data_IF_182305728436
#
_entry.id   IF_182305728436
#
_cell.length_a   1.000
_cell.length_b   1.000
_cell.length_c   1.000
_cell.angle_alpha   90.00
_cell.angle_beta   90.00
_cell.angle_gamma   90.00
#
_symmetry.space_group_name_H-M   'P 1'
#
loop_
_entity.id
_entity.type
_entity.pdbx_description
1 polymer ?
#
# COMPACT_ATOMS: atom_id res chain seq x y z
N UNK A 1 -5.53 -15.42 26.84
CA UNK A 1 -4.41 -15.79 27.98
C UNK A 1 -3.40 -16.55 27.23
N UNK A 2 -1.94 -16.99 27.71
CA UNK A 2 -1.40 -17.39 27.20
C UNK A 2 -1.47 -18.95 27.05
N UNK A 3 -2.62 -19.46 28.08
CA UNK A 3 -3.01 -20.70 27.36
C UNK A 3 -3.88 -20.65 26.16
N UNK A 4 -4.61 -19.55 25.92
CA UNK A 4 -5.42 -19.30 24.84
C UNK A 4 -4.75 -19.53 23.51
N UNK A 5 -3.76 -18.87 23.51
CA UNK A 5 -2.54 -18.27 22.36
C UNK A 5 -1.83 -20.11 22.28
N UNK A 6 -1.66 -20.52 22.98
CA UNK A 6 -1.09 -21.76 22.36
C UNK A 6 -1.91 -22.92 21.87
N UNK A 7 -3.39 -22.55 22.61
CA UNK A 7 -3.83 -23.35 21.62
C UNK A 7 -4.27 -23.01 20.50
N UNK A 8 -4.88 -21.78 20.40
CA UNK A 8 -4.23 -20.88 18.82
C UNK A 8 -3.30 -21.53 18.34
N UNK A 9 -2.39 -21.06 18.62
CA UNK A 9 -0.66 -21.94 18.10
C UNK A 9 -1.06 -23.58 17.51
N UNK A 10 -1.24 -24.45 18.58
CA UNK A 10 -1.32 -25.57 18.57
C UNK A 10 -2.53 -26.37 17.06
N UNK A 11 -3.42 -25.55 17.47
CA UNK A 11 -4.69 -25.19 15.95
C UNK A 11 -4.02 -25.46 15.21
N UNK A 12 -3.63 -24.28 14.62
CA UNK A 12 -3.20 -23.55 13.54
C UNK A 12 -1.19 -24.36 13.24
N UNK A 13 -0.35 -24.45 13.70
CA UNK A 13 0.95 -25.07 13.74
C UNK A 13 -0.10 -26.45 12.91
N UNK A 14 -0.86 -27.38 13.54
CA UNK A 14 -0.81 -28.70 13.14
C UNK A 14 -1.36 -28.57 11.15
N UNK A 15 -1.75 -27.07 10.90
CA UNK A 15 -2.06 -26.68 9.64
C UNK A 15 -0.76 -26.84 8.60
N UNK A 16 0.34 -26.39 9.56
CA UNK A 16 1.36 -26.08 8.62
C UNK A 16 2.89 -27.12 8.96
N UNK A 17 2.23 -27.58 9.70
CA UNK A 17 3.33 -28.85 9.34
C UNK A 17 3.12 -30.31 8.27
N UNK A 18 1.78 -30.36 7.85
CA UNK A 18 1.39 -31.45 7.20
C UNK A 18 0.96 -31.62 6.06
N UNK A 19 0.14 -30.21 5.80
CA UNK A 19 -1.07 -30.08 5.03
C UNK A 19 0.12 -29.13 3.57
N UNK A 20 0.15 -30.18 2.69
CA UNK A 20 0.59 -28.75 1.29
C UNK A 20 -0.46 -28.13 0.64
N UNK A 21 0.24 -26.84 0.92
CA UNK A 21 -0.30 -25.65 0.79
C UNK A 21 -1.67 -25.66 -0.67
N UNK A 22 -2.69 -25.54 -0.30
CA UNK A 22 -3.86 -25.87 -1.02
C UNK A 22 -4.76 -24.21 -0.54
N UNK A 23 -5.88 -23.87 -1.92
CA UNK A 23 -6.95 -23.10 -1.27
C UNK A 23 -7.84 -22.87 -0.29
N UNK A 24 -7.55 -24.39 0.14
CA UNK A 24 -8.39 -24.35 1.41
C UNK A 24 -7.81 -24.10 2.45
N UNK A 25 -6.61 -24.17 2.43
CA UNK A 25 -5.33 -24.15 3.41
C UNK A 25 -5.51 -22.26 3.47
N UNK A 26 -5.34 -21.62 2.47
CA UNK A 26 -5.53 -20.33 2.13
C UNK A 26 -6.37 -19.55 3.02
N UNK A 27 -7.80 -19.83 3.13
CA UNK A 27 -8.92 -19.28 3.73
C UNK A 27 -8.82 -19.41 5.42
N UNK A 28 -8.26 -21.01 5.76
CA UNK A 28 -8.38 -20.96 7.13
C UNK A 28 -6.48 -20.03 7.26
N UNK A 29 -5.87 -20.14 7.05
CA UNK A 29 -4.68 -19.49 7.40
C UNK A 29 -5.53 -17.42 7.47
N UNK A 30 -6.03 -17.51 6.30
CA UNK A 30 -6.43 -15.83 6.73
C UNK A 30 -7.77 -15.71 7.68
N UNK A 31 -7.99 -16.59 7.61
CA UNK A 31 -9.06 -16.74 9.56
C UNK A 31 -8.22 -16.72 10.72
N UNK A 32 -6.82 -17.56 10.83
CA UNK A 32 -6.40 -17.21 12.10
C UNK A 32 -5.43 -15.98 11.67
N UNK A 33 -4.58 -15.54 10.70
CA UNK A 33 -4.02 -13.83 10.89
C UNK A 33 -5.04 -12.98 11.26
N UNK A 34 -6.32 -13.00 11.04
CA UNK A 34 -7.55 -11.76 11.13
C UNK A 34 -7.91 -12.23 12.82
N UNK A 35 -7.80 -13.63 12.97
CA UNK A 35 -7.86 -12.92 14.66
C UNK A 35 -6.61 -12.85 15.75
N UNK A 36 -5.29 -13.52 14.66
CA UNK A 36 -3.84 -12.88 15.57
C UNK A 36 -4.20 -10.88 15.46
N UNK A 37 -4.89 -10.55 14.00
CA UNK A 37 -5.08 -9.41 13.45
C UNK A 37 -6.03 -8.39 14.73
N UNK A 38 -7.17 -8.72 14.99
CA UNK A 38 -8.06 -8.85 16.07
C UNK A 38 -7.54 -8.64 17.32
N UNK A 39 -7.09 -9.61 18.22
CA UNK A 39 -6.16 -9.87 19.55
C UNK A 39 -5.13 -9.21 19.76
N UNK A 40 -4.46 -8.04 18.51
CA UNK A 40 -3.59 -7.19 18.86
C UNK A 40 -1.88 -8.36 18.79
N UNK A 41 -2.17 -9.36 18.25
CA UNK A 41 -0.29 -10.16 18.58
C UNK A 41 0.92 -10.17 17.71
N UNK A 42 1.08 -8.67 17.37
CA UNK A 42 1.66 -8.26 16.16
C UNK A 42 3.12 -8.94 16.67
N UNK A 43 3.71 -9.00 17.92
CA UNK A 43 5.06 -9.73 17.99
C UNK A 43 4.60 -11.05 17.56
N UNK A 44 3.45 -12.14 17.74
CA UNK A 44 3.54 -13.48 17.36
C UNK A 44 3.02 -13.44 16.39
N UNK A 45 2.99 -12.84 15.35
CA UNK A 45 2.74 -11.72 13.74
C UNK A 45 3.89 -12.05 13.04
N UNK A 46 4.71 -11.09 14.06
CA UNK A 46 6.45 -11.07 13.10
C UNK A 46 7.27 -12.26 13.65
N UNK A 47 6.84 -13.15 15.11
CA UNK A 47 7.32 -14.38 15.03
C UNK A 47 7.44 -15.19 13.93
N UNK A 48 5.89 -15.82 13.83
CA UNK A 48 5.37 -16.38 12.72
C UNK A 48 6.18 -15.92 11.61
N UNK A 49 5.74 -15.02 10.63
CA UNK A 49 6.55 -14.37 10.01
C UNK A 49 7.76 -14.87 9.31
N UNK A 50 8.81 -14.55 10.85
CA UNK A 50 10.36 -14.53 10.78
C UNK A 50 10.72 -16.07 10.17
N UNK A 51 9.76 -16.95 10.98
CA UNK A 51 10.23 -18.67 11.12
C UNK A 51 9.30 -19.39 10.15
N UNK A 52 8.15 -18.46 9.62
CA UNK A 52 7.22 -19.66 8.86
C UNK A 52 7.68 -19.36 7.42
N UNK A 53 8.04 -19.73 5.99
CA UNK A 53 8.33 -19.22 4.69
C UNK A 53 7.37 -19.48 3.78
N UNK A 54 6.14 -19.94 4.43
CA UNK A 54 5.07 -20.52 3.62
C UNK A 54 4.45 -18.70 4.33
N UNK A 55 4.17 -18.27 5.52
CA UNK A 55 3.64 -17.00 5.93
C UNK A 55 4.77 -15.83 5.18
N UNK A 56 5.90 -15.92 4.79
CA UNK A 56 6.57 -15.03 4.00
C UNK A 56 6.18 -15.23 2.67
N UNK A 57 6.20 -16.47 2.09
CA UNK A 57 5.24 -16.41 0.57
C UNK A 57 4.08 -16.04 0.59
N UNK A 58 3.21 -15.55 1.56
CA UNK A 58 1.85 -15.68 1.37
C UNK A 58 1.72 -13.90 1.60
N UNK A 59 2.53 -13.00 2.42
CA UNK A 59 2.32 -11.67 2.03
C UNK A 59 3.44 -11.14 1.45
N UNK A 60 4.34 -11.96 0.40
CA UNK A 60 4.76 -11.67 -0.76
C UNK A 60 3.95 -12.00 -2.02
N UNK A 61 3.15 -12.64 -2.10
CA UNK A 61 1.96 -12.21 -2.93
C UNK A 61 1.59 -11.13 -3.32
N UNK A 62 1.93 -10.91 -4.40
CA UNK A 62 1.20 -9.60 -5.29
C UNK A 62 -0.52 -9.42 -5.06
N UNK A 63 -1.17 -10.71 -5.26
CA UNK A 63 -2.64 -11.02 -5.44
C UNK A 63 -2.89 -11.10 -3.63
N UNK A 64 -2.43 -11.41 -2.80
CA UNK A 64 -2.27 -11.48 -1.36
C UNK A 64 -2.69 -10.22 -1.24
N UNK A 65 -1.36 -9.31 -1.54
CA UNK A 65 -1.29 -7.67 -0.89
C UNK A 65 -2.31 -7.23 -1.69
N UNK A 66 -2.72 -7.14 -2.81
CA UNK A 66 -3.93 -6.78 -3.40
C UNK A 66 -5.68 -6.66 -2.69
N UNK A 67 -5.40 -8.09 -2.55
CA UNK A 67 -7.31 -8.87 -1.97
C UNK A 67 -6.81 -8.05 -0.51
N UNK A 68 -6.11 -8.12 0.20
CA UNK A 68 -5.86 -7.47 1.88
C UNK A 68 -5.93 -6.01 2.21
N UNK A 69 -5.28 -5.30 1.52
CA UNK A 69 -4.68 -3.82 1.27
C UNK A 69 -6.41 -3.18 1.89
N UNK A 70 -7.29 -3.40 1.61
CA UNK A 70 -8.63 -2.66 1.98
C UNK A 70 -8.93 -3.24 3.27
N UNK A 71 -8.22 -4.90 3.87
CA UNK A 71 -8.34 -5.09 5.08
C UNK A 71 -7.78 -4.49 5.54
N UNK A 72 -6.27 -4.01 5.22
CA UNK A 72 -5.15 -3.53 6.35
C UNK A 72 -5.34 -2.32 6.97
N UNK A 73 -6.01 -1.21 5.75
CA UNK A 73 -6.25 -0.06 5.92
C UNK A 73 -7.83 0.35 5.76
N UNK A 74 -8.66 -0.98 6.28
CA UNK A 74 -9.55 -0.68 6.86
C UNK A 74 -10.58 -0.22 8.44
N UNK A 75 -9.49 0.01 9.38
CA UNK A 75 -9.55 0.21 10.73
C UNK A 75 -8.10 0.42 11.20
N UNK A 76 -8.60 1.24 12.19
CA UNK A 76 -7.55 2.39 12.85
C UNK A 76 -6.21 1.01 13.10
N UNK A 77 -6.76 0.09 14.24
CA UNK A 77 -5.74 -1.28 14.36
C UNK A 77 -5.26 -2.30 13.59
N UNK A 78 -5.93 -1.78 12.73
CA UNK A 78 -5.01 -2.95 11.49
C UNK A 78 -3.95 -1.60 10.59
N UNK A 79 -4.44 -0.51 10.66
CA UNK A 79 -3.35 0.23 10.22
C UNK A 79 -1.83 0.58 11.34
N UNK A 80 -2.49 0.46 12.71
CA UNK A 80 -1.22 0.17 13.54
C UNK A 80 -0.52 -1.08 13.15
N UNK A 81 -0.84 -2.35 12.91
CA UNK A 81 0.08 -3.03 12.65
C UNK A 81 0.49 -3.09 10.89
N UNK A 82 -0.24 -2.52 10.00
CA UNK A 82 0.39 -2.17 9.13
C UNK A 82 1.74 -1.51 8.67
N UNK A 83 1.39 -0.18 9.88
CA UNK A 83 2.62 1.04 10.07
C UNK A 83 3.80 -0.25 10.65
N UNK A 84 3.34 -1.17 11.99
CA UNK A 84 4.46 -1.88 12.74
C UNK A 84 5.41 -2.96 11.68
N UNK A 85 4.43 -3.75 10.69
CA UNK A 85 4.95 -4.23 9.66
C UNK A 85 5.97 -3.53 8.46
N UNK A 86 5.61 -2.28 8.03
CA UNK A 86 6.39 -1.69 7.14
C UNK A 86 7.64 -0.89 7.89
N UNK A 87 7.75 -0.97 9.34
CA UNK A 87 8.77 -0.56 10.27
C UNK A 87 9.72 -1.96 10.27
N UNK A 88 9.30 -3.01 9.93
CA UNK A 88 10.39 -4.33 9.68
C UNK A 88 10.95 -4.27 8.55
N UNK A 89 12.11 -3.78 8.62
CA UNK A 89 13.00 -3.95 7.55
C UNK A 89 12.81 -4.90 6.48
N UNK A 90 13.05 -6.22 6.58
CA UNK A 90 12.41 -7.22 6.28
C UNK A 90 11.19 -7.58 5.40
N UNK A 91 10.07 -6.64 5.89
CA UNK A 91 8.83 -7.17 5.44
C UNK A 91 8.83 -5.44 4.75
N UNK A 92 9.25 -4.26 5.12
CA UNK A 92 9.02 -3.22 4.29
C UNK A 92 9.18 -3.58 2.89
N UNK A 93 9.87 -4.22 1.87
CA UNK A 93 10.13 -4.36 0.65
C UNK A 93 9.41 -5.27 -0.08
N UNK A 94 8.34 -5.62 0.74
CA UNK A 94 6.98 -6.46 0.18
C UNK A 94 6.08 -5.61 -0.31
N UNK A 95 6.22 -4.05 0.69
CA UNK A 95 5.27 -3.32 0.03
C UNK A 95 5.43 -2.12 -0.84
N UNK A 96 6.84 -1.99 -1.22
CA UNK A 96 7.53 -1.80 -2.27
C UNK A 96 6.82 -2.12 -3.76
N UNK A 97 6.05 -2.06 -3.60
CA UNK A 97 5.08 -2.60 -4.98
C UNK A 97 3.71 -1.56 -5.74
N UNK A 98 4.11 -1.76 -6.99
CA UNK A 98 3.18 -0.55 -7.63
C UNK A 98 1.34 -1.05 -7.28
N UNK A 99 1.03 -2.31 -7.20
CA UNK A 99 -0.10 -2.32 -7.19
C UNK A 99 -0.63 -2.08 -5.52
N UNK A 100 0.11 -2.13 -4.52
CA UNK A 100 0.16 -1.41 -2.99
C UNK A 100 0.21 0.05 -3.07
N UNK A 101 0.86 0.84 -3.58
CA UNK A 101 0.80 2.46 -3.81
C UNK A 101 -0.29 3.27 -4.19
N UNK A 102 -0.91 2.51 -5.79
CA UNK A 102 -1.77 2.69 -6.47
C UNK A 102 -2.74 2.33 -5.56
N UNK A 103 -3.32 1.53 -4.83
CA UNK A 103 -4.22 1.11 -4.24
C UNK A 103 -4.47 1.90 -2.60
N UNK A 104 -2.95 2.54 -2.08
CA UNK A 104 -2.97 3.37 -1.27
C UNK A 104 -3.08 5.16 -1.32
N UNK A 105 -3.40 5.22 -2.58
CA UNK A 105 -3.55 6.35 -3.35
C UNK A 105 -5.44 6.61 -3.50
N UNK A 106 -6.01 5.78 -4.03
CA UNK A 106 -7.10 5.41 -4.15
C UNK A 106 -7.68 5.29 -2.52
N UNK A 107 -7.33 5.09 -1.60
CA UNK A 107 -7.69 5.16 -0.24
C UNK A 107 -7.28 6.59 0.66
N UNK A 108 -6.62 7.19 -0.33
CA UNK A 108 -6.11 8.56 0.28
C UNK A 108 -5.16 8.10 1.68
N UNK A 109 -4.66 6.95 2.00
CA UNK A 109 -3.49 6.49 3.03
C UNK A 109 -2.16 7.71 2.66
N UNK A 110 -2.46 8.71 3.06
CA UNK A 110 -1.46 9.51 2.58
C UNK A 110 -0.07 9.48 3.90
N UNK A 111 -0.16 9.07 5.03
CA UNK A 111 0.98 8.86 5.78
C UNK A 111 1.48 7.84 5.58
N UNK A 112 0.65 6.50 5.15
CA UNK A 112 1.52 5.28 4.70
C UNK A 112 2.36 5.08 3.21
N UNK A 113 1.49 5.83 2.84
CA UNK A 113 2.17 5.96 1.70
C UNK A 113 3.60 6.90 1.65
N UNK A 114 4.00 7.65 2.25
CA UNK A 114 4.89 8.60 2.71
C UNK A 114 5.94 7.77 3.11
N UNK A 115 5.88 7.03 4.11
CA UNK A 115 6.76 6.05 4.76
C UNK A 115 6.77 4.87 4.13
N UNK A 116 6.40 4.64 2.90
CA UNK A 116 6.68 3.84 2.13
C UNK A 116 7.99 4.63 0.73
N UNK A 117 7.64 5.64 0.76
CA UNK A 117 8.58 6.29 -0.10
C UNK A 117 9.83 6.85 0.76
N UNK A 118 9.58 7.06 1.90
CA UNK A 118 10.46 7.07 2.67
C UNK A 118 11.63 6.16 2.74
N UNK A 119 10.97 4.85 2.78
CA UNK A 119 11.77 3.68 2.94
C UNK A 119 12.41 3.42 1.69
N UNK A 120 11.90 4.07 0.44
CA UNK A 120 12.91 3.22 -0.85
C UNK A 120 12.17 4.56 -1.93
N UNK A 121 12.46 5.22 -2.55
CA UNK A 121 12.72 6.63 -3.26
C UNK A 121 12.63 5.95 -5.00
N UNK A 122 13.41 4.62 -5.36
CA UNK A 122 12.75 3.79 -6.07
C UNK A 122 11.32 3.49 -6.69
N UNK A 123 10.25 3.66 -5.51
CA UNK A 123 8.71 3.35 -5.79
C UNK A 123 8.09 5.05 -6.73
N UNK A 124 9.11 5.85 -6.80
CA UNK A 124 8.34 6.61 -7.21
C UNK A 124 8.98 6.72 -8.54
N UNK A 125 9.66 5.68 -9.18
CA UNK A 125 9.23 5.51 -10.97
C UNK A 125 8.23 4.57 -11.19
N UNK A 126 7.79 3.88 -10.52
CA UNK A 126 6.84 2.46 -10.71
C UNK A 126 5.84 3.65 -11.35
N UNK A 127 5.15 2.56 -12.44
CA UNK A 127 4.04 2.88 -13.77
C UNK A 127 3.11 1.99 -13.60
N UNK A 128 1.47 2.77 -13.86
CA UNK A 128 0.44 1.71 -13.97
C UNK A 128 0.56 1.50 -15.40
N UNK A 129 -0.60 0.37 -15.61
CA UNK A 129 -0.43 0.14 -17.52
C UNK A 129 -0.68 1.00 -18.49
N UNK A 130 -1.35 2.21 -17.94
CA UNK A 130 -1.14 3.31 -19.05
C UNK A 130 0.04 4.13 -19.00
N UNK A 131 0.88 3.94 -18.21
CA UNK A 131 2.20 4.63 -18.06
C UNK A 131 2.12 5.87 -17.00
N UNK A 132 1.58 6.00 -16.39
CA UNK A 132 1.51 6.72 -15.51
C UNK A 132 2.12 6.64 -14.51
N UNK A 133 2.65 7.60 -13.82
CA UNK A 133 3.15 7.85 -12.39
C UNK A 133 2.39 7.67 -11.64
N UNK A 134 3.19 8.04 -10.24
CA UNK A 134 2.49 8.16 -8.79
C UNK A 134 1.55 9.77 -9.54
N UNK A 135 2.34 10.54 -9.84
CA UNK A 135 1.73 12.12 -10.20
C UNK A 135 0.60 12.26 -10.79
N UNK A 136 0.74 11.14 -12.03
CA UNK A 136 -0.22 11.30 -13.02
C UNK A 136 -1.19 10.01 -13.02
N UNK A 137 -0.78 9.18 -12.26
CA UNK A 137 -2.52 8.78 -11.51
C UNK A 137 -3.23 9.23 -10.61
N UNK A 138 -2.73 10.13 -9.64
CA UNK A 138 -3.28 10.69 -8.97
C UNK A 138 -4.47 11.78 -9.44
N UNK A 139 -3.51 12.54 -10.52
CA UNK A 139 -4.62 13.07 -11.15
C UNK A 139 -5.58 13.21 -11.95
N UNK A 140 -5.56 11.34 -12.78
CA UNK A 140 -6.09 10.65 -13.74
C UNK A 140 -7.70 10.03 -12.79
N UNK A 141 -7.12 9.50 -11.73
CA UNK A 141 -8.04 7.90 -11.36
C UNK A 141 -8.10 8.44 -9.97
N UNK A 142 -7.28 8.81 -9.34
CA UNK A 142 -7.79 9.23 -7.56
C UNK A 142 -8.55 10.78 -7.68
N UNK A 143 -10.57 10.69 -7.05
CA UNK A 143 -11.13 11.73 -6.60
C UNK A 143 -11.00 12.19 -5.38
N UNK A 144 -10.98 13.57 -5.18
CA UNK A 144 -10.78 14.44 -3.97
C UNK A 144 -9.93 15.24 -3.82
N UNK A 145 -9.27 14.83 -2.56
CA UNK A 145 -7.97 15.30 -1.78
C UNK A 145 -6.79 15.35 -2.20
N UNK A 146 -6.40 15.62 -3.38
CA UNK A 146 -4.62 14.71 -4.00
C UNK A 146 -4.37 16.22 -3.68
N UNK A 147 -4.34 17.05 -3.77
CA UNK A 147 -3.00 18.34 -3.38
C UNK A 147 -2.03 18.46 -2.57
N UNK A 148 -2.71 17.54 -1.54
CA UNK A 148 -1.28 17.26 -0.16
C UNK A 148 -0.50 16.06 -1.02
N UNK A 149 -1.11 15.00 -1.46
CA UNK A 149 -0.48 14.21 -2.25
C UNK A 149 0.39 14.72 -3.12
N UNK A 150 0.16 15.46 -4.69
CA UNK A 150 0.78 16.11 -4.98
C UNK A 150 1.54 16.85 -4.62
N UNK A 151 1.63 17.90 -3.95
CA UNK A 151 2.41 19.22 -2.99
C UNK A 151 3.75 17.64 -2.50
N UNK A 152 3.58 17.18 -1.64
CA UNK A 152 4.25 16.01 -1.52
C UNK A 152 5.34 15.38 -2.33
N UNK A 153 4.77 14.69 -3.69
CA UNK A 153 5.48 13.98 -4.81
C UNK A 153 6.04 14.81 -4.65
N UNK A 154 5.46 16.54 -5.48
CA UNK A 154 6.41 17.45 -6.25
C UNK A 154 7.34 17.77 -5.73
N UNK A 155 7.41 17.90 -4.11
CA UNK A 155 8.75 18.54 -3.26
C UNK A 155 9.65 17.35 -3.13
N UNK A 156 9.27 16.14 -3.06
CA UNK A 156 10.19 15.00 -2.95
C UNK A 156 10.70 14.65 -4.26
N UNK A 157 10.76 15.16 -5.47
CA UNK A 157 11.32 14.93 -6.89
C UNK A 157 11.19 14.20 -7.84
N UNK A 158 9.10 13.81 -7.69
CA UNK A 158 9.09 13.15 -8.27
C UNK A 158 8.65 13.57 -10.51
N UNK A 159 9.00 12.53 -11.08
CA UNK A 159 9.16 13.45 -12.68
C UNK A 159 8.73 14.50 -12.93
N UNK A 160 8.30 14.97 -12.99
CA UNK A 160 6.66 16.10 -13.48
C UNK A 160 6.71 16.49 -14.70
N UNK A 161 7.86 15.78 -15.24
CA UNK A 161 7.66 16.22 -16.74
C UNK A 161 7.99 14.28 -17.75
N UNK A 162 7.58 13.33 -16.90
CA UNK A 162 7.24 12.39 -17.30
C UNK A 162 5.63 12.98 -18.00
N UNK A 163 5.81 11.68 -19.46
CA UNK A 163 4.84 11.46 -20.31
C UNK A 163 4.23 9.83 -20.32
N UNK A 164 3.01 9.88 -19.99
CA UNK A 164 2.54 8.65 -20.58
C UNK A 164 1.97 7.97 -21.53
N UNK A 165 1.96 6.69 -21.74
CA UNK A 165 1.46 6.14 -22.99
C UNK A 165 0.22 6.61 -23.73
N UNK A 166 -0.31 7.61 -23.60
CA UNK A 166 -1.39 8.50 -24.51
C UNK A 166 -0.39 10.00 -24.74
N UNK A 167 0.68 10.05 -24.37
CA UNK A 167 1.61 11.17 -25.00
C UNK A 167 0.94 12.66 -23.96
N UNK A 168 0.60 12.06 -22.83
CA UNK A 168 -0.23 13.31 -21.38
C UNK A 168 1.19 13.56 -20.38
N UNK A 169 1.36 14.87 -20.35
CA UNK A 169 2.60 14.96 -19.58
C UNK A 169 1.14 15.31 -18.06
N UNK A 170 1.77 15.72 -17.09
CA UNK A 170 1.26 16.85 -15.95
C UNK A 170 0.19 17.71 -16.30
N UNK A 171 0.58 18.76 -16.89
CA UNK A 171 0.13 19.91 -17.63
C UNK A 171 -0.48 19.57 -18.46
N UNK A 172 -0.45 18.78 -19.49
CA UNK A 172 -1.76 18.22 -19.89
C UNK A 172 -3.13 17.33 -19.29
N UNK A 173 -2.77 16.49 -18.07
CA UNK A 173 -3.60 16.14 -17.40
C UNK A 173 -4.22 17.05 -16.54
N UNK A 174 -3.31 18.47 -16.04
CA UNK A 174 -4.17 19.03 -14.99
C UNK A 174 -5.05 20.03 -15.82
N UNK A 175 -5.04 20.21 -17.00
CA UNK A 175 -5.90 21.06 -17.97
C UNK A 175 -7.10 20.92 -18.40
N UNK A 176 -7.45 18.83 -18.04
CA UNK A 176 -8.77 18.53 -18.66
C UNK A 176 -9.82 19.19 -17.54
N UNK A 177 -11.29 19.01 -18.00
CA UNK A 177 -12.24 19.84 -17.58
C UNK A 177 -12.61 19.48 -15.65
N UNK A 178 -12.36 18.00 -15.97
CA UNK A 178 -12.79 17.25 -14.61
C UNK A 178 -11.37 17.53 -13.62
N UNK A 179 -10.32 18.27 -14.27
CA UNK A 179 -9.08 18.55 -12.97
C UNK A 179 -9.19 20.45 -12.84
N UNK A 180 -10.13 20.86 -13.18
CA UNK A 180 -10.15 22.74 -13.38
C UNK A 180 -10.61 22.92 -11.47
N UNK A 181 -11.27 22.21 -11.27
CA UNK A 181 -11.01 22.69 -9.55
C UNK A 181 -9.20 22.00 -8.99
N UNK A 182 -8.63 20.86 -9.21
CA UNK A 182 -7.37 20.54 -8.84
C UNK A 182 -6.45 21.28 -9.32
N UNK A 183 -6.33 22.14 -10.05
CA UNK A 183 -5.45 23.35 -11.00
C UNK A 183 -5.43 24.19 -9.98
N UNK A 184 -6.90 24.75 -10.15
CA UNK A 184 -7.20 26.23 -9.60
C UNK A 184 -6.13 26.02 -7.83
N UNK A 185 -6.68 25.03 -7.07
CA UNK A 185 -6.28 24.56 -5.72
C UNK A 185 -4.39 24.43 -5.77
N UNK A 186 -4.05 23.69 -7.13
CA UNK A 186 -2.52 23.83 -6.78
C UNK A 186 -2.32 24.80 -7.32
N UNK A 187 -2.69 25.87 -7.92
CA UNK A 187 -2.03 27.37 -8.27
C UNK A 187 -2.64 28.15 -6.69
N UNK A 188 -3.75 28.30 -6.60
CA UNK A 188 -3.72 28.85 -5.22
C UNK A 188 -2.99 28.53 -3.81
N UNK A 189 -2.26 27.39 -3.67
CA UNK A 189 -1.22 27.04 -2.92
C UNK A 189 -0.19 26.86 -2.92
N UNK A 190 0.07 27.67 -4.67
CA UNK A 190 1.81 27.78 -4.95
C UNK A 190 2.63 26.50 -5.09
N UNK A 191 1.38 25.25 -5.63
CA UNK A 191 2.32 23.64 -6.04
C UNK A 191 2.87 24.21 -7.24
N UNK A 192 1.97 24.52 -8.21
CA UNK A 192 2.58 24.98 -9.62
C UNK A 192 2.06 25.81 -9.92
N UNK A 193 3.28 26.67 -11.04
CA UNK A 193 2.79 28.32 -11.72
C UNK A 193 1.80 28.44 -12.38
N UNK A 194 1.30 29.79 -11.96
CA UNK A 194 0.59 30.06 -13.15
C UNK A 194 0.46 29.64 -14.44
N UNK A 195 1.97 29.50 -15.12
CA UNK A 195 2.61 29.52 -16.31
C UNK A 195 1.83 28.30 -17.21
N UNK A 196 1.15 27.48 -16.55
CA UNK A 196 0.30 26.15 -16.97
C UNK A 196 -0.27 26.77 -17.31
#
# INVERSE_FOLDING_TARGET
TEVELLKILQDEYYLQIIIPWNENSKDSFTRALNRLFQMNYIDLILLIYRHNEILRTFFNTTDYIERNIDIMIGNRMRKQLLNTLIDEKPLALCFINRNFLLRLLDKKQFQILKKIIELSKSVLNLIDDDGNDLLLYLCLKVRGCRHRFIQYLIGISSNTQRINYHGQSLIDVLKLKENRSLLKKLIDHEIIDNVV
#
